data_IF_087685182406
#
_entry.id   IF_087685182406
#
_cell.length_a   1.000
_cell.length_b   1.000
_cell.length_c   1.000
_cell.angle_alpha   90.00
_cell.angle_beta   90.00
_cell.angle_gamma   90.00
#
_symmetry.space_group_name_H-M   'P 1'
#
loop_
_entity.id
_entity.type
_entity.pdbx_description
1 polymer ?
#
# COMPACT_ATOMS: atom_id res chain seq x y z
N UNK A 1 29.03 -11.32 -56.77
CA UNK A 1 29.19 -10.76 -55.18
C UNK A 1 28.86 -11.70 -54.45
N UNK A 2 29.61 -12.08 -53.24
CA UNK A 2 29.40 -12.78 -51.97
C UNK A 2 28.29 -12.30 -50.82
N UNK A 3 27.39 -12.96 -51.33
CA UNK A 3 26.24 -12.82 -50.54
C UNK A 3 26.75 -13.39 -48.77
N UNK A 4 27.01 -11.81 -48.21
CA UNK A 4 26.75 -12.32 -46.51
C UNK A 4 25.50 -12.77 -46.17
N UNK A 5 26.42 -14.32 -45.41
CA UNK A 5 25.19 -14.82 -45.04
C UNK A 5 24.46 -14.80 -43.29
N UNK A 6 23.32 -14.82 -43.43
CA UNK A 6 22.02 -14.32 -42.84
C UNK A 6 22.45 -14.29 -41.44
N UNK A 7 22.85 -15.55 -41.05
CA UNK A 7 23.40 -16.13 -39.65
C UNK A 7 24.38 -15.14 -39.20
N UNK A 8 25.66 -14.45 -39.75
CA UNK A 8 26.48 -14.02 -39.22
C UNK A 8 25.79 -12.75 -38.67
N UNK A 9 25.12 -11.49 -39.80
CA UNK A 9 24.26 -10.47 -39.52
C UNK A 9 23.54 -10.77 -37.89
N UNK A 10 22.46 -11.86 -37.66
CA UNK A 10 22.03 -12.05 -36.41
C UNK A 10 22.92 -12.14 -35.44
N UNK A 11 23.80 -13.36 -35.51
CA UNK A 11 24.97 -13.23 -34.35
C UNK A 11 25.34 -11.81 -33.89
N UNK A 12 26.04 -10.79 -34.84
CA UNK A 12 26.58 -9.57 -34.65
C UNK A 12 25.66 -8.54 -34.35
N UNK A 13 23.95 -8.69 -34.63
CA UNK A 13 22.96 -8.05 -33.89
C UNK A 13 22.72 -8.44 -32.53
N UNK A 14 22.97 -9.45 -32.51
CA UNK A 14 22.61 -9.95 -30.86
C UNK A 14 23.86 -9.26 -30.22
N UNK A 15 25.09 -9.78 -30.18
CA UNK A 15 26.34 -9.38 -29.63
C UNK A 15 26.30 -7.72 -29.40
N UNK A 16 25.91 -6.51 -30.49
CA UNK A 16 25.59 -5.23 -30.39
C UNK A 16 24.67 -4.67 -29.23
N UNK A 17 23.04 -5.58 -29.58
CA UNK A 17 22.39 -5.02 -28.53
C UNK A 17 22.57 -5.68 -27.19
N UNK A 18 23.71 -7.18 -26.45
CA UNK A 18 23.83 -7.10 -25.33
C UNK A 18 24.73 -6.08 -25.22
N UNK A 19 25.80 -5.90 -25.85
CA UNK A 19 26.84 -4.74 -25.30
C UNK A 19 26.10 -3.05 -25.00
N UNK A 20 25.47 -3.22 -25.96
CA UNK A 20 24.46 -1.92 -25.46
C UNK A 20 23.71 -2.00 -24.44
N UNK A 21 22.78 -2.90 -23.68
CA UNK A 21 22.00 -3.06 -22.59
C UNK A 21 23.76 -3.35 -21.69
N UNK A 22 24.31 -3.77 -21.39
CA UNK A 22 25.55 -3.63 -20.64
C UNK A 22 26.27 -2.38 -20.03
N UNK A 23 26.57 -1.70 -21.40
CA UNK A 23 26.63 0.00 -21.36
C UNK A 23 25.71 0.93 -20.41
N UNK A 24 24.09 0.42 -20.89
CA UNK A 24 23.58 1.40 -20.19
C UNK A 24 23.34 0.97 -18.48
N UNK A 25 23.01 -0.66 -18.34
CA UNK A 25 22.91 -1.55 -17.30
C UNK A 25 24.62 -0.38 -16.38
N UNK A 26 25.67 -0.71 -16.73
CA UNK A 26 26.79 0.25 -16.13
C UNK A 26 26.37 1.68 -15.78
N UNK A 27 25.84 2.64 -16.60
CA UNK A 27 25.46 3.73 -16.17
C UNK A 27 24.45 4.35 -15.46
N UNK A 28 23.29 3.30 -15.52
CA UNK A 28 21.87 2.88 -14.26
C UNK A 28 23.27 2.86 -13.08
N UNK A 29 23.98 1.93 -13.06
CA UNK A 29 24.09 1.95 -11.51
C UNK A 29 25.41 2.64 -11.18
N UNK A 30 26.22 3.37 -12.22
CA UNK A 30 27.18 4.42 -11.70
C UNK A 30 26.50 5.99 -11.01
N UNK A 31 24.68 5.85 -12.30
CA UNK A 31 24.46 7.05 -11.39
C UNK A 31 23.59 7.17 -9.91
N UNK A 32 23.12 5.76 -10.35
CA UNK A 32 22.48 4.83 -8.51
C UNK A 32 23.42 4.99 -7.51
N UNK A 33 24.34 5.21 -7.50
CA UNK A 33 25.87 4.70 -6.66
C UNK A 33 26.03 6.16 -6.31
N UNK A 34 25.92 7.14 -7.32
CA UNK A 34 26.80 8.75 -7.43
C UNK A 34 25.50 8.58 -6.47
N UNK A 35 23.94 9.38 -6.62
CA UNK A 35 22.71 9.28 -5.73
C UNK A 35 22.52 8.42 -4.37
N UNK A 36 23.05 7.50 -4.16
CA UNK A 36 22.53 7.37 -3.01
C UNK A 36 23.51 6.75 -2.07
N UNK A 37 24.98 7.19 -2.28
CA UNK A 37 26.42 7.54 -1.98
C UNK A 37 26.65 6.65 -0.93
N UNK A 38 26.20 5.26 -0.84
CA UNK A 38 26.40 4.10 0.29
C UNK A 38 27.68 4.19 1.26
N UNK A 39 28.56 4.74 0.69
CA UNK A 39 29.93 5.09 1.11
C UNK A 39 30.52 6.09 1.99
N UNK A 40 29.19 7.15 1.89
CA UNK A 40 29.26 8.22 3.03
C UNK A 40 29.24 8.47 4.58
N UNK A 41 29.27 6.72 5.00
CA UNK A 41 28.97 6.33 6.40
C UNK A 41 29.94 5.46 7.00
N UNK A 42 31.42 6.29 6.23
CA UNK A 42 32.76 5.79 7.24
C UNK A 42 32.96 6.89 8.01
N UNK A 43 32.56 7.19 9.31
CA UNK A 43 33.43 8.27 9.93
C UNK A 43 32.53 8.05 11.32
N UNK A 44 33.52 7.14 12.29
CA UNK A 44 33.87 7.48 13.52
C UNK A 44 32.65 6.57 14.66
N UNK A 45 32.61 6.01 15.63
CA UNK A 45 33.70 5.48 16.02
C UNK A 45 32.92 3.92 17.68
N UNK A 46 33.49 2.98 17.68
CA UNK A 46 33.89 2.28 19.16
C UNK A 46 32.92 2.59 20.23
N UNK A 47 32.20 1.40 20.54
CA UNK A 47 31.52 1.16 21.94
C UNK A 47 32.47 1.47 23.59
N UNK A 48 31.35 1.60 24.48
CA UNK A 48 31.74 1.60 25.96
C UNK A 48 30.63 0.82 26.59
N UNK A 49 30.36 -0.15 27.39
CA UNK A 49 30.25 -1.12 28.30
C UNK A 49 30.30 -0.04 29.81
N UNK A 50 29.35 -0.03 30.42
CA UNK A 50 29.62 -0.11 31.94
C UNK A 50 28.36 -0.65 32.57
N UNK A 51 28.40 -1.31 33.59
CA UNK A 51 27.65 -1.59 34.39
C UNK A 51 27.58 -1.37 35.74
N UNK A 52 27.06 -2.35 36.88
CA UNK A 52 26.52 -2.33 37.67
C UNK A 52 26.03 -1.32 38.87
N UNK A 53 24.84 -1.21 40.09
CA UNK A 53 24.52 -2.34 40.72
C UNK A 53 24.11 -1.82 41.84
N UNK A 54 22.99 -2.61 42.25
CA UNK A 54 22.65 -2.32 43.88
C UNK A 54 21.57 -1.96 44.31
N UNK A 55 20.44 -3.11 44.82
CA UNK A 55 19.49 -2.73 45.83
C UNK A 55 20.16 -2.39 47.12
N UNK A 56 19.69 -2.48 48.51
CA UNK A 56 18.70 -2.85 48.96
C UNK A 56 17.72 -2.27 50.08
N UNK A 57 16.15 -2.82 50.92
CA UNK A 57 16.32 -3.36 52.35
C UNK A 57 15.36 -1.96 52.58
N UNK A 58 13.98 -1.97 52.90
CA UNK A 58 13.23 -3.32 54.10
C UNK A 58 12.44 -2.85 54.76
N UNK A 59 10.98 -3.21 54.98
CA UNK A 59 10.78 -3.00 56.36
C UNK A 59 9.07 -3.54 56.52
N UNK A 60 9.11 -4.93 57.08
CA UNK A 60 7.74 -5.21 57.43
C UNK A 60 7.56 -4.01 58.96
N UNK A 61 5.68 -4.06 59.50
CA UNK A 61 5.83 -5.11 60.41
C UNK A 61 3.89 -5.21 59.89
N UNK A 62 3.82 -6.55 60.60
CA UNK A 62 2.64 -7.27 60.96
C UNK A 62 2.39 -6.47 62.53
N UNK A 63 0.87 -6.72 63.05
CA UNK A 63 -0.28 -8.02 63.54
C UNK A 63 -1.46 -7.69 63.66
N UNK A 64 -2.04 -8.66 63.67
CA UNK A 64 -3.03 -9.10 64.54
C UNK A 64 -4.75 -9.45 63.69
N UNK A 65 -5.12 -10.37 64.21
CA UNK A 65 -6.17 -11.16 63.39
C UNK A 65 -7.50 -10.86 64.31
N UNK A 66 -8.63 -10.88 63.57
CA UNK A 66 -10.42 -10.87 64.08
C UNK A 66 -11.29 -11.69 63.05
N UNK A 67 -11.59 -11.86 63.29
CA UNK A 67 -12.42 -13.23 62.76
C UNK A 67 -13.38 -12.89 61.52
N UNK A 68 -13.54 -14.27 61.12
CA UNK A 68 -14.64 -14.64 59.95
C UNK A 68 -16.21 -14.11 60.51
N UNK A 69 -17.43 -14.67 59.55
CA UNK A 69 -17.43 -14.72 57.82
C UNK A 69 -18.41 -13.74 57.46
N UNK A 70 -18.38 -13.31 56.09
CA UNK A 70 -19.54 -14.23 54.80
C UNK A 70 -19.38 -12.68 53.90
N UNK A 71 -20.02 -13.17 52.75
CA UNK A 71 -20.12 -12.63 51.76
C UNK A 71 -19.55 -12.01 50.76
N UNK A 72 -19.82 -12.54 49.35
CA UNK A 72 -19.81 -11.34 47.92
C UNK A 72 -18.21 -12.04 47.04
N UNK A 73 -18.32 -12.56 46.63
CA UNK A 73 -17.15 -12.60 45.18
C UNK A 73 -17.65 -11.45 44.45
N UNK A 74 -16.47 -10.72 44.40
CA UNK A 74 -16.70 -9.83 42.76
C UNK A 74 -15.58 -10.87 42.07
N UNK A 75 -16.53 -10.44 40.42
CA UNK A 75 -15.93 -11.46 39.13
C UNK A 75 -14.24 -10.99 39.03
N UNK A 76 -14.08 -12.01 37.89
CA UNK A 76 -12.31 -11.78 37.50
C UNK A 76 -12.41 -10.30 36.99
N UNK A 77 -11.50 -8.92 37.32
CA UNK A 77 -11.42 -8.39 36.66
C UNK A 77 -10.32 -8.95 35.32
N UNK A 78 -10.21 -9.56 34.33
CA UNK A 78 -9.34 -9.37 33.30
C UNK A 78 -8.95 -8.32 33.15
N UNK A 79 -7.75 -8.26 34.04
CA UNK A 79 -6.78 -6.93 33.45
C UNK A 79 -6.26 -7.37 32.25
N UNK A 80 -6.62 -7.29 30.87
CA UNK A 80 -5.47 -7.05 29.83
C UNK A 80 -4.70 -6.27 29.68
N UNK A 81 -3.11 -6.84 30.00
CA UNK A 81 -1.90 -6.55 29.88
C UNK A 81 -2.03 -5.81 28.51
N UNK A 82 -2.16 -4.79 28.18
CA UNK A 82 -2.10 -3.98 27.46
C UNK A 82 -0.91 -3.48 26.62
N UNK A 83 -0.29 -4.98 26.02
CA UNK A 83 0.86 -4.77 25.56
C UNK A 83 1.02 -3.09 24.60
N UNK A 84 1.79 -2.39 24.33
CA UNK A 84 1.69 -1.20 23.70
C UNK A 84 1.49 -1.53 22.26
N UNK A 85 0.01 -1.48 21.70
CA UNK A 85 -0.47 -1.95 20.44
C UNK A 85 0.24 -0.82 19.40
N UNK A 86 0.18 -1.18 18.46
CA UNK A 86 0.10 0.20 17.28
C UNK A 86 -0.98 0.57 17.03
N UNK A 87 -1.14 1.81 17.51
CA UNK A 87 -2.48 1.95 17.39
C UNK A 87 -3.37 2.64 15.68
N UNK A 88 -4.60 2.31 15.68
CA UNK A 88 -4.99 2.87 14.96
C UNK A 88 -4.59 4.26 13.98
N UNK A 89 -4.68 4.43 12.57
CA UNK A 89 -4.32 5.35 11.90
C UNK A 89 -5.17 6.84 12.29
N UNK A 90 -4.96 7.60 11.75
CA UNK A 90 -5.80 8.96 11.98
C UNK A 90 -5.82 9.62 10.67
N UNK A 91 -7.40 10.06 10.72
CA UNK A 91 -7.54 10.76 9.49
C UNK A 91 -6.71 11.79 8.68
N UNK A 92 -5.87 12.80 10.03
CA UNK A 92 -5.29 14.00 9.50
C UNK A 92 -3.79 13.40 9.14
N UNK A 93 -3.55 12.00 9.76
CA UNK A 93 -1.83 11.53 9.09
C UNK A 93 -2.04 10.48 8.22
N UNK A 94 -3.28 9.89 7.38
CA UNK A 94 -3.36 9.20 6.59
C UNK A 94 -3.70 9.86 5.00
N UNK A 95 -2.38 9.74 4.39
CA UNK A 95 -3.00 10.48 2.31
C UNK A 95 -3.28 9.30 1.77
N UNK A 96 -4.15 9.54 1.45
CA UNK A 96 -4.89 8.26 0.16
C UNK A 96 -4.87 9.14 -1.29
N UNK A 97 -4.36 8.41 -2.36
CA UNK A 97 -4.22 8.39 -3.96
C UNK A 97 -4.80 7.43 -4.50
N UNK A 98 -5.37 7.91 -5.55
CA UNK A 98 -5.56 7.23 -6.40
C UNK A 98 -4.34 6.74 -7.82
N UNK A 99 -4.42 5.80 -8.25
CA UNK A 99 -2.55 5.17 -8.70
C UNK A 99 -3.42 4.75 -9.99
N UNK A 100 -2.83 4.99 -11.82
CA UNK A 100 -3.59 3.95 -12.55
C UNK A 100 -1.84 3.44 -13.15
N UNK A 101 -1.84 2.64 -13.96
CA UNK A 101 -1.09 2.21 -14.56
C UNK A 101 -0.72 3.45 -15.95
N UNK A 102 -1.54 4.01 -16.29
CA UNK A 102 -1.44 5.11 -17.76
C UNK A 102 -2.60 5.91 -17.49
N UNK A 103 -1.87 7.28 -17.99
CA UNK A 103 -3.15 8.48 -18.22
C UNK A 103 -3.83 8.28 -18.92
N UNK A 104 -3.53 7.62 -19.90
CA UNK A 104 -4.12 7.51 -21.27
C UNK A 104 -4.39 5.75 -21.67
N UNK A 105 -5.48 5.50 -22.35
CA UNK A 105 -5.40 3.88 -22.81
C UNK A 105 -6.40 4.15 -24.45
N UNK A 106 -5.75 3.24 -25.07
CA UNK A 106 -5.90 2.59 -26.47
C UNK A 106 -7.14 2.05 -26.58
N UNK A 107 -7.74 1.92 -27.74
CA UNK A 107 -9.34 0.90 -27.47
C UNK A 107 -9.12 -0.24 -27.14
N UNK A 108 -9.92 -0.90 -26.17
CA UNK A 108 -9.54 -2.51 -25.54
C UNK A 108 -8.55 -2.37 -24.53
N UNK A 109 -7.85 -1.79 -24.18
CA UNK A 109 -6.84 -1.97 -23.03
C UNK A 109 -7.36 -1.50 -22.07
N UNK A 110 -7.46 -1.95 -20.78
CA UNK A 110 -8.17 -2.02 -19.48
C UNK A 110 -7.36 -1.02 -18.35
N UNK A 111 -7.72 -0.45 -17.91
CA UNK A 111 -7.27 0.06 -16.91
C UNK A 111 -6.61 -0.28 -15.51
N UNK A 112 -5.96 -0.53 -14.95
CA UNK A 112 -5.38 -0.67 -13.95
C UNK A 112 -5.20 -0.04 -12.66
N UNK A 113 -6.40 -0.23 -12.10
CA UNK A 113 -6.80 0.99 -10.92
C UNK A 113 -5.65 0.58 -9.39
N UNK A 114 -5.43 1.22 -8.59
CA UNK A 114 -4.29 1.07 -7.26
C UNK A 114 -4.98 2.18 -7.13
N UNK A 115 -4.25 1.85 -5.16
CA UNK A 115 -4.59 2.95 -4.11
C UNK A 115 -3.23 2.40 -3.55
N UNK A 116 -3.12 4.30 -2.97
CA UNK A 116 -1.60 4.42 -2.64
C UNK A 116 -1.82 5.00 -1.40
N UNK A 117 -0.68 5.08 -0.37
CA UNK A 117 -1.38 5.21 1.48
C UNK A 117 0.03 5.74 1.95
N UNK A 118 -0.06 6.64 2.29
CA UNK A 118 0.96 7.52 2.59
C UNK A 118 0.86 8.06 4.21
N UNK A 119 1.50 7.41 5.43
CA UNK A 119 1.49 7.95 6.35
C UNK A 119 2.41 9.27 6.84
N UNK A 120 1.37 10.14 6.99
CA UNK A 120 2.59 11.32 7.02
C UNK A 120 2.67 12.16 8.38
N UNK A 121 1.93 11.38 9.64
CA UNK A 121 2.16 11.48 11.31
C UNK A 121 3.74 10.96 11.09
N UNK A 122 3.99 10.98 12.34
CA UNK A 122 5.07 10.53 13.25
C UNK A 122 5.38 9.09 13.96
N UNK A 123 4.53 8.22 13.53
CA UNK A 123 4.55 7.12 14.28
C UNK A 123 3.84 5.84 13.62
N UNK A 124 4.41 4.76 14.09
CA UNK A 124 3.74 3.59 12.93
C UNK A 124 2.24 3.70 13.31
N UNK A 125 1.21 3.27 12.50
CA UNK A 125 0.09 2.79 12.79
C UNK A 125 -0.82 1.94 11.75
N UNK A 126 -1.92 1.43 12.59
CA UNK A 126 -2.40 0.25 11.76
C UNK A 126 -3.94 0.71 11.29
N UNK A 127 -4.00 0.08 10.01
CA UNK A 127 -5.20 0.43 8.88
C UNK A 127 -5.66 -1.20 8.18
N UNK A 128 -6.86 -1.31 8.35
CA UNK A 128 -7.49 -2.40 8.06
C UNK A 128 -7.51 -1.63 5.78
N UNK A 129 -6.75 -2.48 5.31
CA UNK A 129 -6.35 -2.32 4.11
C UNK A 129 -6.97 -3.56 3.08
N UNK A 130 -7.86 -4.27 3.88
CA UNK A 130 -8.68 -5.80 3.47
C UNK A 130 -9.70 -4.80 2.22
N UNK A 131 -10.30 -5.84 1.42
CA UNK A 131 -11.35 -5.45 0.49
C UNK A 131 -12.43 -5.38 0.81
N UNK A 132 -12.76 -5.55 2.16
CA UNK A 132 -14.06 -4.82 2.72
C UNK A 132 -14.10 -3.44 3.03
N UNK A 133 -12.87 -2.78 3.01
CA UNK A 133 -12.85 -1.67 3.48
C UNK A 133 -12.46 -0.78 2.27
N UNK A 134 -11.91 -1.00 1.13
CA UNK A 134 -11.52 -0.73 -0.40
C UNK A 134 -12.11 0.07 -1.27
N UNK A 135 -12.85 1.08 -1.63
CA UNK A 135 -13.82 1.51 -2.51
C UNK A 135 -12.41 1.96 -3.74
N UNK A 136 -13.06 2.17 -4.69
CA UNK A 136 -12.84 2.33 -6.14
C UNK A 136 -13.44 2.71 -6.74
N UNK A 137 -14.29 4.07 -7.37
CA UNK A 137 -15.52 4.61 -8.13
C UNK A 137 -14.34 5.47 -9.20
N UNK A 138 -15.04 4.95 -10.17
CA UNK A 138 -14.73 5.87 -11.82
C UNK A 138 -15.97 6.97 -12.06
N UNK A 139 -15.47 7.47 -12.65
CA UNK A 139 -17.24 8.98 -12.87
C UNK A 139 -16.51 9.63 -13.97
N UNK A 140 -17.09 10.02 -14.68
CA UNK A 140 -17.20 10.93 -15.90
C UNK A 140 -18.39 12.17 -15.07
N UNK A 141 -17.41 13.35 -14.92
CA UNK A 141 -18.54 14.65 -14.29
C UNK A 141 -19.14 13.95 -13.22
N UNK A 142 -20.38 14.04 -12.71
CA UNK A 142 -21.25 13.76 -11.83
C UNK A 142 -21.56 12.29 -12.11
N UNK A 143 -21.54 11.65 -13.25
CA UNK A 143 -21.94 10.43 -13.58
C UNK A 143 -21.00 9.06 -13.07
N UNK A 144 -21.55 8.53 -11.99
CA UNK A 144 -20.43 7.30 -11.87
C UNK A 144 -21.09 6.47 -12.93
N UNK A 145 -19.90 5.63 -13.69
CA UNK A 145 -19.62 4.46 -14.26
C UNK A 145 -19.55 2.92 -13.35
N UNK A 146 -18.51 3.45 -12.57
CA UNK A 146 -18.15 1.73 -12.11
C UNK A 146 -17.66 2.11 -10.87
N UNK A 147 -17.83 1.02 -9.37
CA UNK A 147 -17.33 1.26 -8.10
C UNK A 147 -17.12 -0.05 -8.01
N UNK A 148 -15.97 -0.73 -7.74
CA UNK A 148 -15.14 -1.53 -7.47
C UNK A 148 -16.08 -2.96 -6.41
N UNK A 149 -16.73 -2.27 -5.47
CA UNK A 149 -17.69 -3.10 -4.88
C UNK A 149 -19.04 -3.32 -5.23
N UNK A 150 -19.57 -2.88 -6.59
CA UNK A 150 -20.34 -3.67 -7.14
C UNK A 150 -20.19 -4.63 -7.47
N UNK A 151 -20.92 -6.17 -6.92
CA UNK A 151 -20.69 -7.10 -7.63
C UNK A 151 -19.30 -8.01 -6.92
N UNK A 152 -18.66 -7.05 -6.12
CA UNK A 152 -17.61 -7.76 -5.16
C UNK A 152 -18.47 -9.23 -4.68
N UNK A 153 -17.32 -10.25 -4.94
CA UNK A 153 -17.68 -11.70 -4.15
C UNK A 153 -16.06 -12.32 -3.27
N UNK A 154 -16.78 -12.41 -1.80
CA UNK A 154 -15.98 -12.88 -0.78
C UNK A 154 -14.88 -11.65 -0.48
N UNK A 155 -15.09 -10.38 0.24
CA UNK A 155 -14.51 -9.35 0.65
C UNK A 155 -13.89 -10.31 1.76
N UNK A 156 -12.42 -9.30 2.17
CA UNK A 156 -11.88 -9.73 3.59
C UNK A 156 -11.21 -8.75 3.56
N UNK A 157 -11.05 -8.49 4.85
CA UNK A 157 -10.62 -8.00 5.96
C UNK A 157 -8.80 -7.75 6.22
N UNK A 158 -8.16 -7.43 5.78
CA UNK A 158 -6.28 -7.24 6.29
C UNK A 158 -5.73 -5.83 7.15
N UNK A 159 -5.63 -6.27 8.60
CA UNK A 159 -5.02 -4.98 8.95
C UNK A 159 -3.11 -5.62 9.25
N UNK A 160 -3.08 -4.39 7.96
CA UNK A 160 -1.36 -3.80 8.21
C UNK A 160 -0.76 -2.61 8.91
N UNK A 161 0.19 -2.51 9.32
CA UNK A 161 1.39 -1.67 9.93
C UNK A 161 1.60 -0.88 8.72
N UNK A 162 1.47 0.41 8.50
CA UNK A 162 1.71 1.80 7.89
C UNK A 162 2.62 2.78 8.55
N UNK A 163 4.21 2.59 8.34
CA UNK A 163 5.43 2.76 8.74
C UNK A 163 4.84 4.67 8.57
N UNK A 164 5.68 5.28 10.04
CA UNK A 164 5.72 6.76 9.82
C UNK A 164 6.66 6.84 8.61
N UNK A 165 5.94 7.76 7.53
CA UNK A 165 6.66 8.36 6.77
C UNK A 165 6.79 7.38 5.76
N UNK A 166 6.34 5.86 5.41
CA UNK A 166 6.04 5.12 4.39
C UNK A 166 4.77 5.77 3.29
N UNK A 167 5.22 5.43 2.09
CA UNK A 167 4.61 5.23 0.95
C UNK A 167 4.27 3.47 0.73
N UNK A 168 2.80 3.81 0.83
CA UNK A 168 2.87 2.20 0.11
C UNK A 168 1.63 1.97 -0.81
N UNK A 169 1.54 1.28 -1.93
CA UNK A 169 0.65 0.91 -2.91
C UNK A 169 0.15 -0.38 -3.10
N UNK A 170 -1.07 -0.57 -3.46
CA UNK A 170 -1.45 -1.54 -3.47
C UNK A 170 -0.68 -3.04 -4.42
N UNK A 171 -0.56 -3.96 -3.95
CA UNK A 171 0.65 -4.51 -5.03
C UNK A 171 0.03 -5.34 -6.37
N UNK A 172 -1.38 -5.45 -5.85
CA UNK A 172 -2.37 -6.31 -6.57
C UNK A 172 -3.08 -5.23 -7.47
N UNK A 173 -3.40 -4.50 -8.60
CA UNK A 173 -4.64 -3.72 -8.89
C UNK A 173 -6.00 -4.10 -9.06
N UNK A 174 -6.89 -3.65 -9.52
CA UNK A 174 -8.36 -3.92 -9.86
C UNK A 174 -8.51 -3.11 -11.06
N UNK A 175 -8.50 -4.58 -11.64
CA UNK A 175 -9.16 -3.96 -13.17
C UNK A 175 -10.36 -3.69 -13.56
N UNK A 176 -10.52 -2.29 -13.99
CA UNK A 176 -11.73 -1.93 -14.38
C UNK A 176 -12.14 -2.31 -16.01
N UNK A 177 -12.75 -3.13 -16.22
CA UNK A 177 -13.66 -3.59 -17.57
C UNK A 177 -13.53 -2.51 -18.78
N UNK A 178 -13.45 -1.46 -18.41
CA UNK A 178 -14.45 -0.34 -18.95
C UNK A 178 -16.01 -0.61 -19.01
N UNK A 179 -16.51 -1.13 -18.40
CA UNK A 179 -18.45 -1.23 -18.21
C UNK A 179 -19.16 -0.66 -17.28
N UNK A 180 -20.23 -0.26 -17.33
CA UNK A 180 -21.10 0.41 -16.43
C UNK A 180 -21.26 -0.72 -14.93
N UNK A 181 -21.23 -0.30 -13.70
CA UNK A 181 -22.00 -1.05 -12.98
C UNK A 181 -22.88 -0.62 -12.09
N UNK A 182 -23.20 -1.52 -11.37
CA UNK A 182 -24.67 -1.34 -10.47
C UNK A 182 -24.70 -2.77 -9.76
N UNK A 183 -24.91 -2.78 -8.20
CA UNK A 183 -25.49 -4.01 -7.72
C UNK A 183 -26.31 -5.05 -7.91
N UNK A 184 -26.98 -4.42 -9.25
CA UNK A 184 -28.64 -4.78 -9.87
C UNK A 184 -27.78 -5.82 -10.89
N UNK A 185 -26.79 -5.21 -11.62
CA UNK A 185 -26.34 -5.85 -12.91
C UNK A 185 -25.11 -6.35 -12.81
N UNK A 186 -25.11 -7.16 -11.89
CA UNK A 186 -23.64 -8.42 -11.33
C UNK A 186 -23.79 -9.78 -12.46
N UNK A 187 -25.20 -9.99 -12.81
CA UNK A 187 -25.57 -11.55 -13.48
C UNK A 187 -25.44 -10.70 -15.34
N UNK A 188 -25.67 -9.40 -15.60
CA UNK A 188 -25.73 -9.13 -16.55
C UNK A 188 -24.58 -9.09 -17.42
N UNK A 189 -24.33 -9.74 -18.78
CA UNK A 189 -23.48 -9.83 -19.37
C UNK A 189 -22.97 -8.56 -20.39
N UNK A 190 -24.30 -8.02 -20.74
CA UNK A 190 -24.22 -7.00 -21.36
C UNK A 190 -24.46 -5.18 -20.97
N UNK A 191 -23.67 -5.21 -19.96
CA UNK A 191 -23.56 -3.89 -19.15
C UNK A 191 -23.03 -2.65 -19.88
N UNK A 192 -23.36 -1.69 -20.34
CA UNK A 192 -23.28 -0.37 -20.79
C UNK A 192 -21.76 -0.19 -20.79
N UNK A 193 -21.11 -0.15 -22.23
CA UNK A 193 -19.59 0.12 -22.42
C UNK A 193 -18.87 1.61 -22.13
N UNK A 194 -18.20 1.95 -21.27
CA UNK A 194 -17.61 3.41 -21.19
C UNK A 194 -16.98 4.07 -22.59
N UNK A 195 -17.42 4.90 -22.91
CA UNK A 195 -17.31 6.02 -24.08
C UNK A 195 -15.61 5.58 -24.40
N UNK A 196 -15.18 5.75 -25.29
CA UNK A 196 -13.83 6.02 -25.94
C UNK A 196 -13.70 7.32 -25.93
N UNK A 197 -12.95 7.61 -27.44
CA UNK A 197 -12.84 8.97 -28.37
C UNK A 197 -12.27 10.14 -27.64
N UNK A 198 -11.50 9.67 -26.53
CA UNK A 198 -10.61 11.17 -26.04
C UNK A 198 -11.66 11.34 -24.79
N UNK A 199 -12.78 10.50 -24.16
CA UNK A 199 -13.72 10.59 -23.03
C UNK A 199 -12.67 10.64 -21.53
N UNK A 200 -12.88 11.50 -20.49
CA UNK A 200 -12.16 11.70 -19.83
C UNK A 200 -13.25 11.47 -18.13
N UNK A 201 -12.24 10.31 -17.82
CA UNK A 201 -13.16 9.41 -16.52
C UNK A 201 -11.78 10.11 -15.26
N UNK A 202 -12.09 9.91 -13.82
CA UNK A 202 -12.07 10.49 -12.63
C UNK A 202 -11.89 8.95 -12.19
N UNK A 203 -10.75 8.74 -11.08
CA UNK A 203 -10.56 7.65 -10.46
C UNK A 203 -10.48 7.97 -9.12
N UNK A 204 -11.67 8.11 -8.35
CA UNK A 204 -11.95 8.16 -6.71
C UNK A 204 -11.22 7.16 -5.83
N UNK A 205 -10.58 7.25 -4.77
CA UNK A 205 -10.37 5.69 -3.64
C UNK A 205 -10.79 6.29 -2.41
N UNK A 206 -11.38 5.05 -2.00
CA UNK A 206 -11.23 4.94 -0.07
C UNK A 206 -10.90 3.80 0.16
N UNK A 207 -9.99 3.53 1.11
CA UNK A 207 -9.38 2.64 2.35
C UNK A 207 -9.17 2.60 3.67
N UNK A 208 -9.88 1.80 3.90
CA UNK A 208 -10.11 1.69 5.80
C UNK A 208 -10.93 3.15 6.46
N UNK A 209 -11.63 3.48 5.49
CA UNK A 209 -12.67 4.73 5.93
C UNK A 209 -11.61 5.65 5.80
N UNK A 210 -10.91 5.91 5.28
CA UNK A 210 -9.75 7.32 4.74
C UNK A 210 -10.04 7.64 2.78
N UNK A 211 -10.75 8.51 3.04
CA UNK A 211 -10.89 9.22 1.39
C UNK A 211 -10.00 9.49 0.68
N UNK A 212 -9.74 9.37 -0.30
CA UNK A 212 -8.65 10.21 -1.24
C UNK A 212 -9.16 11.96 -1.75
N UNK A 213 -8.21 12.63 -1.52
CA UNK A 213 -8.49 14.25 -1.66
C UNK A 213 -8.94 14.92 -3.06
N UNK A 214 -7.95 13.59 -3.56
CA UNK A 214 -8.11 14.42 -5.25
C UNK A 214 -8.20 13.05 -6.08
N UNK A 215 -8.79 13.00 -7.02
CA UNK A 215 -8.97 12.25 -7.92
C UNK A 215 -7.99 11.77 -9.34
N UNK A 216 -7.81 10.61 -9.70
CA UNK A 216 -6.60 11.12 -10.99
C UNK A 216 -7.52 10.28 -11.98
N UNK A 217 -7.25 11.66 -13.29
CA UNK A 217 -8.01 11.35 -14.42
C UNK A 217 -7.32 10.53 -14.96
N UNK A 218 -8.27 9.85 -16.12
CA UNK A 218 -7.89 9.11 -17.20
C UNK A 218 -8.27 9.13 -18.40
N UNK A 219 -7.50 9.37 -19.68
CA UNK A 219 -8.37 9.45 -20.77
C UNK A 219 -8.84 7.93 -21.63
N UNK A 220 -9.99 7.64 -22.16
CA UNK A 220 -10.38 6.47 -22.85
C UNK A 220 -10.57 6.57 -24.35
N UNK A 221 -9.44 6.13 -25.10
CA UNK A 221 -9.36 6.19 -26.69
C UNK A 221 -10.42 5.08 -27.32
#
# INVERSE_FOLDING_TARGET
>A
MPRHSAAVYRRRRLVTLVAAILVVAVVGVAVWLLVARPWANAAEATPSPSASASAPESSTPDPTAGESPAAESPAPESSAEETPGIVACEAGDVEVAAVTDADAYDPGVMPQLSISLTNRGSTDCAIDVGSTTQRLTVSSGSDVWWTSTDCQENPSSMVATLTAGATVTSKVPVTWDRTRSSVETCADENRPRAPGGGASYHVAVEIGGFKGTTTKQILLY
#
